data_IF_624474141779
#
_entry.id   IF_624474141779
#
_cell.length_a   1.000
_cell.length_b   1.000
_cell.length_c   1.000
_cell.angle_alpha   90.00
_cell.angle_beta   90.00
_cell.angle_gamma   90.00
#
_symmetry.space_group_name_H-M   'P 1'
#
loop_
_entity.id
_entity.type
_entity.pdbx_description
1 polymer ?
#
# COMPACT_ATOMS: atom_id res chain seq x y z
N UNK A 1 10.34 -34.16 -11.96
CA UNK A 1 9.16 -33.50 -12.20
C UNK A 1 9.38 -31.88 -12.54
N UNK A 2 9.03 -31.62 -13.62
CA UNK A 2 9.08 -30.28 -13.87
C UNK A 2 9.20 -28.87 -13.28
N UNK A 3 9.85 -27.85 -13.01
CA UNK A 3 10.19 -26.98 -11.88
C UNK A 3 8.33 -26.05 -12.00
N UNK A 4 7.93 -25.82 -11.18
CA UNK A 4 6.60 -24.58 -11.92
C UNK A 4 7.88 -23.35 -11.70
N UNK A 5 7.94 -22.65 -12.71
CA UNK A 5 8.33 -21.97 -13.30
C UNK A 5 8.40 -20.02 -12.91
N UNK A 6 6.74 -19.96 -12.47
CA UNK A 6 6.77 -18.88 -11.78
C UNK A 6 6.49 -18.63 -10.35
N UNK A 7 6.60 -20.51 -9.36
CA UNK A 7 6.80 -20.34 -7.84
C UNK A 7 8.41 -20.37 -7.62
N UNK A 8 9.12 -21.00 -8.21
CA UNK A 8 10.70 -20.75 -8.35
C UNK A 8 11.35 -19.51 -8.71
N UNK A 9 10.71 -18.54 -9.56
CA UNK A 9 10.69 -17.50 -9.25
C UNK A 9 10.81 -15.94 -8.14
N UNK A 10 9.93 -16.55 -7.16
CA UNK A 10 9.09 -15.88 -6.11
C UNK A 10 10.46 -16.05 -4.98
N UNK A 11 10.97 -15.76 -4.45
CA UNK A 11 11.51 -15.31 -3.32
C UNK A 11 10.91 -16.36 -2.08
N UNK A 12 11.67 -16.76 -1.30
CA UNK A 12 11.00 -16.91 0.52
C UNK A 12 10.02 -15.62 0.86
N UNK A 13 8.96 -16.00 1.15
CA UNK A 13 8.23 -15.04 1.86
C UNK A 13 8.55 -14.51 3.50
N UNK A 14 9.55 -13.68 3.42
CA UNK A 14 10.23 -12.94 5.19
C UNK A 14 9.39 -13.07 5.80
N UNK A 15 8.13 -12.12 5.58
CA UNK A 15 7.26 -12.25 6.73
C UNK A 15 6.37 -13.28 6.94
N UNK A 16 6.36 -13.86 6.57
CA UNK A 16 6.03 -15.79 6.99
C UNK A 16 6.53 -16.60 8.29
N UNK A 17 8.31 -15.81 8.17
CA UNK A 17 9.16 -16.64 9.15
C UNK A 17 8.43 -15.71 10.83
N UNK A 18 8.49 -14.43 10.15
CA UNK A 18 8.10 -13.64 11.66
C UNK A 18 6.94 -13.32 11.91
N UNK A 19 5.70 -14.16 10.96
CA UNK A 19 4.49 -14.73 11.98
C UNK A 19 4.38 -15.80 12.58
N UNK A 20 5.13 -17.18 11.84
CA UNK A 20 5.54 -18.28 12.37
C UNK A 20 6.15 -17.83 13.32
N UNK A 21 7.33 -17.49 14.01
CA UNK A 21 7.40 -17.15 15.20
C UNK A 21 6.46 -16.37 16.51
N UNK A 22 5.67 -15.29 15.76
CA UNK A 22 4.82 -14.75 16.77
C UNK A 22 3.77 -15.61 17.29
N UNK A 23 3.37 -16.37 15.98
CA UNK A 23 2.35 -17.73 16.05
C UNK A 23 2.89 -18.43 17.61
N UNK A 24 3.72 -19.19 17.01
CA UNK A 24 4.32 -19.66 18.42
C UNK A 24 4.37 -19.30 19.82
N UNK A 25 5.17 -17.64 19.94
CA UNK A 25 5.27 -17.37 20.95
C UNK A 25 3.72 -17.21 21.52
N UNK A 26 2.47 -16.53 21.00
CA UNK A 26 1.27 -16.73 21.57
C UNK A 26 0.70 -17.95 21.89
N UNK A 27 1.32 -19.24 20.98
CA UNK A 27 0.63 -20.91 21.62
C UNK A 27 1.48 -20.71 22.66
N UNK A 28 2.46 -20.63 23.56
CA UNK A 28 3.22 -20.52 24.33
C UNK A 28 2.96 -19.59 25.56
N UNK A 29 1.63 -19.16 25.47
CA UNK A 29 1.02 -17.34 26.35
C UNK A 29 1.63 -16.28 26.19
N UNK A 30 2.45 -16.29 25.71
CA UNK A 30 3.19 -14.84 25.67
C UNK A 30 2.46 -13.52 24.74
N UNK A 31 2.60 -12.58 25.52
CA UNK A 31 1.58 -11.47 25.51
C UNK A 31 2.32 -10.97 24.18
N UNK A 32 2.19 -10.81 23.18
CA UNK A 32 2.89 -9.98 21.76
C UNK A 32 1.82 -9.22 21.43
N UNK A 33 2.54 -7.67 21.37
CA UNK A 33 2.04 -6.63 20.77
C UNK A 33 2.70 -6.47 19.54
N UNK A 34 1.38 -6.87 18.30
CA UNK A 34 1.41 -6.80 16.65
C UNK A 34 1.48 -5.56 16.07
N UNK A 35 2.88 -5.00 15.48
CA UNK A 35 3.03 -3.74 14.97
C UNK A 35 3.66 -4.06 13.76
N UNK A 36 3.23 -5.60 13.05
CA UNK A 36 4.13 -5.81 12.71
C UNK A 36 2.94 -6.02 11.07
N UNK A 37 2.23 -6.17 11.05
CA UNK A 37 0.95 -6.40 10.16
C UNK A 37 -0.14 -5.04 10.30
N UNK A 38 0.18 -4.39 9.09
CA UNK A 38 -0.55 -3.05 8.25
C UNK A 38 -2.19 -3.57 8.09
N UNK A 39 -2.86 -4.01 8.83
CA UNK A 39 -4.29 -4.55 9.25
C UNK A 39 -4.86 -3.31 10.39
N UNK A 40 -6.01 -2.54 9.61
CA UNK A 40 -6.99 -1.63 10.33
C UNK A 40 -7.59 -2.89 11.37
N UNK A 41 -7.51 -1.89 12.73
CA UNK A 41 -7.94 -3.08 13.88
C UNK A 41 -9.48 -2.27 13.94
N UNK A 42 -10.00 -1.19 13.77
CA UNK A 42 -11.13 -0.75 13.74
C UNK A 42 -12.33 -1.17 12.97
N UNK A 43 -13.54 -1.24 13.40
CA UNK A 43 -14.64 -1.97 12.67
C UNK A 43 -15.00 -1.11 11.32
N UNK A 44 -15.61 -1.13 10.13
CA UNK A 44 -15.86 -0.52 9.04
C UNK A 44 -16.79 0.39 9.54
N UNK A 45 -17.14 1.63 9.20
CA UNK A 45 -18.48 2.24 10.05
C UNK A 45 -20.07 1.79 9.73
N UNK A 46 -20.79 2.47 10.64
CA UNK A 46 -22.10 1.75 11.09
C UNK A 46 -23.01 1.79 9.54
N UNK A 47 -22.76 3.06 8.77
CA UNK A 47 -23.26 3.16 8.11
C UNK A 47 -23.49 2.49 6.30
N UNK A 48 -22.10 2.03 6.65
CA UNK A 48 -21.47 1.47 5.61
C UNK A 48 -22.13 -0.01 6.09
N UNK A 49 -22.12 -0.68 7.36
CA UNK A 49 -21.75 -1.76 7.63
C UNK A 49 -23.79 -2.38 7.45
N UNK A 50 -24.99 -1.33 7.65
CA UNK A 50 -25.93 -1.31 7.62
C UNK A 50 -26.28 -1.34 6.65
N UNK A 51 -25.83 -0.83 5.48
CA UNK A 51 -26.14 -0.88 3.96
C UNK A 51 -25.71 -1.90 3.51
N UNK A 52 -24.54 -3.13 4.03
CA UNK A 52 -24.36 -4.15 3.65
C UNK A 52 -25.53 -5.24 3.91
N UNK A 53 -25.61 -5.39 5.32
CA UNK A 53 -26.93 -5.91 5.55
C UNK A 53 -28.29 -6.02 5.05
N UNK A 54 -28.87 -4.20 4.48
CA UNK A 54 -29.76 -4.31 3.89
C UNK A 54 -29.50 -4.64 2.74
N UNK A 55 -28.76 -4.67 1.57
CA UNK A 55 -28.02 -5.08 0.38
C UNK A 55 -28.68 -6.70 0.60
N UNK A 56 -27.66 -7.57 1.60
CA UNK A 56 -27.76 -8.82 1.43
C UNK A 56 -28.83 -9.51 1.99
N UNK A 57 -29.92 -8.36 2.52
CA UNK A 57 -31.05 -9.10 2.63
C UNK A 57 -31.95 -9.45 1.03
N UNK A 58 -31.66 -8.57 0.38
CA UNK A 58 -31.93 -8.82 -1.50
C UNK A 58 -31.67 -9.55 -2.07
N UNK A 59 -32.36 -11.12 -1.99
CA UNK A 59 -31.96 -12.24 -2.78
C UNK A 59 -31.92 -11.90 -4.28
N UNK A 60 -32.05 -10.72 -4.62
CA UNK A 60 -31.82 -10.90 -6.19
C UNK A 60 -30.13 -10.24 -6.08
N UNK A 61 -29.17 -9.76 -5.30
CA UNK A 61 -28.05 -9.21 -5.25
C UNK A 61 -27.56 -10.59 -4.79
N UNK A 62 -27.72 -11.58 -4.56
CA UNK A 62 -26.54 -12.77 -4.87
C UNK A 62 -26.78 -13.76 -6.24
N UNK A 63 -26.68 -12.69 -7.11
CA UNK A 63 -26.53 -13.40 -8.42
C UNK A 63 -24.84 -13.19 -9.21
N UNK A 64 -24.05 -13.47 -10.24
CA UNK A 64 -22.89 -13.03 -10.66
C UNK A 64 -23.08 -11.52 -10.73
N UNK A 65 -22.09 -10.98 -10.78
CA UNK A 65 -22.03 -9.23 -10.59
C UNK A 65 -21.01 -9.64 -12.21
N UNK A 66 -20.87 -7.81 -12.53
CA UNK A 66 -20.15 -7.85 -13.83
C UNK A 66 -18.77 -7.56 -13.00
N UNK A 67 -18.00 -7.99 -13.24
CA UNK A 67 -16.03 -8.25 -13.26
C UNK A 67 -15.71 -6.98 -13.22
N UNK A 68 -16.65 -5.95 -13.67
CA UNK A 68 -15.83 -4.22 -13.83
C UNK A 68 -16.66 -3.56 -12.94
N UNK A 69 -17.41 -4.33 -11.86
CA UNK A 69 -18.51 -3.23 -11.18
C UNK A 69 -19.54 -2.86 -11.85
N UNK A 70 -20.77 -2.84 -10.78
CA UNK A 70 -22.01 -2.47 -11.01
C UNK A 70 -21.72 -0.80 -11.75
N UNK A 71 -22.75 -0.65 -12.49
CA UNK A 71 -22.71 1.13 -13.37
C UNK A 71 -22.56 1.78 -11.70
N UNK A 72 -23.66 2.11 -11.05
CA UNK A 72 -23.92 2.65 -9.95
C UNK A 72 -22.40 3.20 -8.93
N UNK A 73 -21.59 2.23 -8.95
CA UNK A 73 -20.76 1.83 -8.36
C UNK A 73 -19.30 2.72 -9.33
N UNK A 74 -19.35 2.59 -10.50
CA UNK A 74 -18.35 3.44 -11.18
C UNK A 74 -18.54 5.14 -11.49
N UNK A 75 -19.97 4.96 -11.31
CA UNK A 75 -20.90 6.54 -10.81
C UNK A 75 -20.13 7.01 -9.66
N UNK A 76 -19.90 6.42 -8.63
CA UNK A 76 -19.75 6.76 -7.31
C UNK A 76 -18.38 6.76 -7.27
N UNK A 77 -17.56 6.58 -8.09
CA UNK A 77 -15.85 6.19 -8.42
C UNK A 77 -15.34 7.61 -8.84
N UNK A 78 -16.33 8.12 -9.91
CA UNK A 78 -16.57 9.08 -10.87
C UNK A 78 -16.37 10.20 -9.89
N UNK A 79 -17.49 10.32 -9.51
CA UNK A 79 -18.11 11.40 -8.54
C UNK A 79 -16.81 12.07 -7.53
N UNK A 80 -16.49 10.66 -6.57
CA UNK A 80 -15.63 10.67 -5.62
C UNK A 80 -14.12 11.61 -6.64
N UNK A 81 -13.66 11.17 -7.28
CA UNK A 81 -12.45 11.67 -8.00
C UNK A 81 -12.86 13.30 -8.51
N UNK A 82 -13.92 13.52 -9.02
CA UNK A 82 -14.15 15.00 -8.75
C UNK A 82 -13.99 15.80 -7.48
N UNK A 83 -15.09 15.31 -6.99
CA UNK A 83 -15.08 15.98 -5.15
C UNK A 83 -13.68 16.01 -4.73
N UNK A 84 -12.87 14.92 -4.90
CA UNK A 84 -11.52 14.92 -3.97
C UNK A 84 -10.52 15.64 -4.89
N UNK A 85 -10.87 15.36 -6.46
CA UNK A 85 -9.32 16.15 -7.08
C UNK A 85 -9.43 16.68 -8.06
N UNK A 86 -11.21 17.27 -8.50
CA UNK A 86 -11.27 18.53 -9.45
C UNK A 86 -11.05 17.32 -10.88
N UNK A 87 -10.95 15.96 -11.10
CA UNK A 87 -10.76 14.99 -11.78
C UNK A 87 -12.05 14.60 -12.34
N UNK A 88 -12.21 14.67 -13.86
CA UNK A 88 -13.44 13.98 -14.58
C UNK A 88 -12.93 12.82 -15.11
N UNK A 89 -13.67 11.51 -14.62
CA UNK A 89 -13.53 10.50 -14.72
C UNK A 89 -14.61 9.89 -15.42
N UNK A 90 -14.52 9.02 -16.64
CA UNK A 90 -15.52 8.46 -17.47
C UNK A 90 -16.23 7.38 -17.08
N UNK A 91 -17.08 6.99 -16.06
CA UNK A 91 -17.22 5.96 -15.37
C UNK A 91 -17.60 4.57 -16.28
N UNK A 92 -17.55 4.79 -17.74
CA UNK A 92 -17.84 3.46 -19.30
C UNK A 92 -16.35 3.31 -19.34
N UNK A 93 -15.21 4.02 -19.90
CA UNK A 93 -14.46 3.65 -19.95
C UNK A 93 -12.83 3.62 -19.43
N UNK A 94 -13.11 4.64 -18.25
CA UNK A 94 -12.08 5.40 -17.55
C UNK A 94 -11.98 5.02 -15.85
N UNK A 95 -13.15 3.88 -15.28
CA UNK A 95 -13.09 2.98 -14.24
C UNK A 95 -13.40 2.04 -14.49
N UNK A 96 -12.67 0.91 -13.46
CA UNK A 96 -13.04 -0.51 -12.62
C UNK A 96 -12.87 -0.51 -11.50
N UNK A 97 -13.71 -1.28 -10.72
CA UNK A 97 -13.75 -1.74 -9.15
C UNK A 97 -12.95 -3.37 -9.73
N UNK A 98 -12.68 -3.43 -8.49
CA UNK A 98 -11.27 -4.47 -8.49
C UNK A 98 -11.48 -5.12 -6.84
N UNK A 99 -11.45 -6.54 -6.81
CA UNK A 99 -10.90 -7.24 -5.53
C UNK A 99 -10.20 -6.85 -4.79
N UNK A 100 -9.71 -5.43 -4.34
CA UNK A 100 -8.89 -4.60 -3.57
C UNK A 100 -7.73 -4.43 -4.61
N UNK A 101 -6.71 -3.37 -4.38
CA UNK A 101 -5.93 -3.02 -5.09
C UNK A 101 -4.90 -4.33 -5.54
N UNK A 102 -4.48 -4.82 -4.68
CA UNK A 102 -3.88 -5.97 -4.77
C UNK A 102 -4.17 -6.95 -6.12
N UNK A 103 -5.25 -7.44 -5.65
CA UNK A 103 -5.98 -7.95 -7.20
C UNK A 103 -5.85 -7.26 -8.46
N UNK A 104 -6.00 -6.17 -8.06
CA UNK A 104 -6.54 -5.39 -9.39
C UNK A 104 -4.81 -5.10 -10.17
N UNK A 105 -3.86 -4.65 -9.29
CA UNK A 105 -2.29 -4.74 -9.33
C UNK A 105 -2.14 -5.82 -9.95
N UNK A 106 -2.25 -6.94 -9.55
CA UNK A 106 -1.93 -8.66 -9.96
C UNK A 106 -2.52 -8.96 -11.53
N UNK A 107 -3.49 -8.22 -11.55
CA UNK A 107 -4.28 -8.64 -13.08
C UNK A 107 -3.47 -7.79 -14.06
N UNK A 108 -3.46 -6.30 -13.68
CA UNK A 108 -3.52 -5.60 -14.34
C UNK A 108 -1.79 -5.97 -14.93
N UNK A 109 -1.06 -6.45 -14.24
CA UNK A 109 0.44 -6.60 -14.81
C UNK A 109 0.43 -8.02 -15.60
N UNK A 110 -0.59 -8.95 -15.01
CA UNK A 110 -0.82 -10.22 -16.33
C UNK A 110 -1.48 -9.61 -17.16
N UNK A 111 -1.85 -8.12 -17.61
CA UNK A 111 -2.31 -8.03 -18.76
C UNK A 111 -1.59 -7.13 -20.01
N UNK A 112 -0.47 -6.44 -18.74
CA UNK A 112 0.51 -5.53 -19.65
C UNK A 112 1.54 -6.13 -19.46
N UNK A 113 2.07 -7.08 -19.17
CA UNK A 113 3.51 -7.56 -18.77
C UNK A 113 3.98 -9.01 -19.23
N UNK A 114 4.85 -9.31 -20.32
CA UNK A 114 5.57 -11.25 -20.39
C UNK A 114 6.75 -10.96 -20.29
N UNK A 115 7.59 -12.58 -20.68
CA UNK A 115 8.81 -12.58 -20.46
C UNK A 115 9.16 -11.74 -21.65
N UNK A 116 10.60 -11.09 -21.18
CA UNK A 116 11.40 -10.01 -21.74
C UNK A 116 10.96 -8.44 -21.27
N UNK A 117 9.78 -8.47 -20.55
CA UNK A 117 9.55 -6.81 -20.50
C UNK A 117 10.09 -6.25 -19.18
N UNK A 118 10.23 -5.36 -18.79
CA UNK A 118 11.27 -4.92 -17.58
C UNK A 118 10.12 -3.77 -17.50
N UNK A 119 9.85 -3.65 -15.57
CA UNK A 119 8.83 -2.65 -14.85
C UNK A 119 10.14 -2.48 -13.93
N UNK A 120 9.63 -0.85 -13.87
CA UNK A 120 10.10 -0.31 -12.77
C UNK A 120 9.58 -0.16 -11.64
N UNK A 121 10.02 0.14 -10.22
CA UNK A 121 9.76 0.32 -9.02
C UNK A 121 10.26 0.84 -8.32
N UNK A 122 9.93 1.93 -7.33
CA UNK A 122 10.80 2.19 -6.29
C UNK A 122 11.56 1.31 -5.50
N UNK A 123 12.45 1.21 -4.63
CA UNK A 123 13.22 0.16 -3.77
C UNK A 123 13.50 0.84 -2.33
N UNK A 124 13.31 0.54 -1.13
CA UNK A 124 12.22 -0.65 -0.79
C UNK A 124 10.61 -0.33 -1.17
N UNK A 125 9.82 -1.04 -1.78
CA UNK A 125 8.42 -1.18 -2.01
C UNK A 125 7.42 -2.14 -1.44
N UNK A 126 6.23 -1.80 -2.00
CA UNK A 126 5.14 -2.86 -1.10
C UNK A 126 5.33 -4.03 -2.29
N UNK A 127 5.32 -4.99 -1.51
CA UNK A 127 5.59 -6.79 -2.62
C UNK A 127 4.69 -6.77 -3.53
N UNK A 128 3.61 -6.09 -3.85
CA UNK A 128 2.75 -6.74 -5.20
C UNK A 128 2.82 -5.71 -6.28
N UNK A 129 3.70 -4.58 -5.46
CA UNK A 129 4.36 -3.84 -7.36
C UNK A 129 5.24 -4.83 -7.54
N UNK A 130 6.12 -5.88 -7.09
CA UNK A 130 7.46 -6.48 -7.57
C UNK A 130 6.97 -7.52 -8.05
N UNK A 131 6.21 -8.56 -6.79
CA UNK A 131 5.89 -9.86 -7.33
C UNK A 131 4.56 -10.16 -8.34
N UNK A 132 3.95 -8.94 -8.54
CA UNK A 132 2.80 -8.66 -9.75
C UNK A 132 3.37 -9.28 -10.91
N UNK A 133 4.36 -8.46 -11.43
CA UNK A 133 5.63 -8.34 -12.34
C UNK A 133 5.81 -9.46 -12.45
N UNK A 134 6.57 -10.24 -11.61
CA UNK A 134 7.59 -11.87 -11.33
C UNK A 134 6.34 -12.71 -11.92
N UNK A 135 5.07 -12.63 -11.43
CA UNK A 135 4.27 -13.67 -11.40
C UNK A 135 4.20 -13.44 -13.36
N UNK A 136 4.05 -12.67 -13.59
CA UNK A 136 3.25 -12.26 -14.87
C UNK A 136 4.45 -12.38 -16.03
N UNK A 137 5.55 -12.89 -15.51
CA UNK A 137 6.95 -13.47 -16.55
C UNK A 137 8.11 -12.37 -16.83
N UNK A 138 7.74 -10.91 -16.15
CA UNK A 138 8.06 -9.43 -16.44
C UNK A 138 9.91 -10.04 -15.71
N UNK A 139 10.24 -8.64 -15.40
CA UNK A 139 11.68 -8.30 -14.72
C UNK A 139 11.65 -7.12 -14.01
N UNK A 140 11.82 -6.77 -12.46
CA UNK A 140 11.81 -5.87 -12.17
C UNK A 140 13.08 -5.04 -11.95
N UNK A 141 12.97 -3.69 -12.25
CA UNK A 141 14.36 -2.76 -11.58
C UNK A 141 13.95 -1.96 -10.73
N UNK A 142 14.60 -2.16 -9.56
CA UNK A 142 14.53 -1.17 -8.43
C UNK A 142 15.05 0.61 -8.70
N UNK A 143 14.39 1.36 -8.72
CA UNK A 143 14.61 3.27 -8.32
C UNK A 143 14.87 3.10 -6.99
N UNK A 144 16.19 3.38 -6.53
CA UNK A 144 16.24 3.67 -4.78
C UNK A 144 15.43 5.13 -4.69
N UNK A 145 15.00 4.74 -3.57
CA UNK A 145 14.02 6.00 -2.70
C UNK A 145 14.42 6.26 -1.46
N UNK A 146 15.28 6.05 -1.40
CA UNK A 146 16.05 6.75 -0.36
C UNK A 146 16.94 7.67 -0.24
N UNK A 147 16.42 8.77 0.47
CA UNK A 147 17.00 10.45 0.39
C UNK A 147 18.54 10.32 0.36
N UNK A 148 19.35 9.36 0.90
CA UNK A 148 20.60 9.68 1.11
C UNK A 148 21.15 8.57 -0.42
N UNK A 149 20.60 8.34 -0.66
CA UNK A 149 20.82 8.20 -2.94
C UNK A 149 20.51 9.15 -3.57
N UNK A 150 20.50 10.34 -3.50
CA UNK A 150 20.11 10.97 -3.88
C UNK A 150 18.35 11.20 -4.60
N UNK A 151 18.10 12.55 -5.67
CA UNK A 151 16.95 12.45 -5.81
C UNK A 151 16.38 11.77 -6.73
N UNK A 152 14.69 10.94 -6.09
CA UNK A 152 14.22 10.00 -6.99
C UNK A 152 14.04 10.00 -8.14
N UNK A 153 13.80 11.47 -9.22
CA UNK A 153 13.67 11.50 -10.36
C UNK A 153 15.18 11.74 -11.39
N UNK A 154 16.37 11.63 -11.02
CA UNK A 154 17.53 11.54 -11.29
C UNK A 154 17.58 10.09 -11.19
N UNK A 155 17.47 9.04 -10.24
CA UNK A 155 17.84 7.73 -9.96
C UNK A 155 17.24 6.91 -10.92
N UNK A 156 15.37 7.64 -11.27
CA UNK A 156 14.77 7.12 -12.40
C UNK A 156 15.02 7.07 -13.38
N UNK A 157 15.82 8.49 -13.94
CA UNK A 157 16.27 8.68 -15.34
C UNK A 157 17.56 7.84 -15.69
N UNK A 158 18.44 7.09 -14.68
CA UNK A 158 19.75 7.27 -14.33
C UNK A 158 19.70 5.26 -14.69
N UNK A 159 18.67 4.63 -13.87
CA UNK A 159 18.13 3.18 -14.14
C UNK A 159 17.44 3.30 -15.53
N UNK A 160 16.59 3.88 -15.69
CA UNK A 160 15.87 3.81 -17.27
C UNK A 160 17.13 3.69 -18.17
N UNK A 161 17.81 5.01 -18.49
CA UNK A 161 19.01 5.04 -19.62
C UNK A 161 19.54 3.55 -19.48
N UNK A 162 19.55 2.93 -18.28
CA UNK A 162 21.06 1.60 -18.03
C UNK A 162 20.36 0.60 -18.23
N UNK A 163 19.06 0.06 -18.43
CA UNK A 163 18.28 -0.72 -18.64
C UNK A 163 18.01 -1.44 -19.67
N UNK A 164 18.52 -2.70 -20.27
CA UNK A 164 17.77 -3.16 -21.54
C UNK A 164 17.31 -4.85 -20.89
N UNK A 165 16.36 -4.63 -21.91
CA UNK A 165 15.40 -3.65 -22.98
C UNK A 165 14.61 -2.67 -22.03
N UNK A 166 14.52 -1.51 -23.05
CA UNK A 166 14.10 -0.63 -22.30
C UNK A 166 12.56 -1.12 -21.68
N UNK A 167 12.41 -0.21 -20.50
CA UNK A 167 11.32 -0.42 -19.13
C UNK A 167 9.82 -0.15 -19.69
N UNK A 168 8.67 -0.94 -19.98
CA UNK A 168 7.52 -0.10 -20.34
C UNK A 168 6.66 0.36 -19.30
N UNK A 169 6.87 -0.06 -17.99
CA UNK A 169 5.90 0.25 -16.88
C UNK A 169 6.65 0.99 -15.71
N UNK A 170 6.32 1.97 -15.30
CA UNK A 170 6.76 2.62 -13.82
C UNK A 170 5.37 2.04 -13.22
N UNK A 171 5.71 1.34 -12.07
CA UNK A 171 4.83 0.86 -10.85
C UNK A 171 5.39 1.79 -9.74
N UNK A 172 4.34 2.58 -9.04
CA UNK A 172 4.32 3.84 -7.77
C UNK A 172 3.44 3.63 -7.11
N UNK A 173 4.03 4.07 -5.54
CA UNK A 173 2.84 4.41 -4.48
C UNK A 173 3.12 5.11 -3.81
N UNK A 174 2.19 6.58 -4.08
CA UNK A 174 2.16 7.67 -2.61
C UNK A 174 1.31 8.41 -2.20
N UNK A 175 1.05 8.44 -0.77
CA UNK A 175 2.02 8.09 0.04
C UNK A 175 2.61 6.42 0.05
N UNK A 176 3.91 7.00 0.51
CA UNK A 176 4.58 5.15 0.07
C UNK A 176 4.65 3.93 1.26
N UNK A 177 4.41 2.62 0.95
CA UNK A 177 4.99 1.83 1.81
C UNK A 177 5.73 0.82 1.20
N UNK A 178 7.02 1.08 2.20
CA UNK A 178 6.91 1.15 3.67
C UNK A 178 7.25 2.32 4.49
N UNK A 179 8.18 3.20 3.32
CA UNK A 179 8.79 3.92 3.96
C UNK A 179 8.31 5.41 3.94
N UNK A 180 7.08 5.22 4.10
CA UNK A 180 5.89 6.48 4.14
C UNK A 180 6.21 7.90 3.49
N UNK A 181 7.09 7.52 2.88
CA UNK A 181 7.60 9.00 1.96
C UNK A 181 6.30 9.72 1.30
N UNK A 182 6.00 10.76 1.29
CA UNK A 182 4.99 11.62 0.27
C UNK A 182 5.78 12.51 -0.56
N UNK A 183 4.66 12.70 -1.65
CA UNK A 183 5.23 13.81 -2.87
C UNK A 183 4.56 14.94 -3.04
N UNK A 184 4.46 16.28 -3.82
CA UNK A 184 3.44 16.87 -4.61
C UNK A 184 3.29 16.99 -5.67
N UNK A 185 2.26 17.81 -6.14
CA UNK A 185 1.80 17.81 -7.34
C UNK A 185 3.06 17.77 -8.98
N UNK A 186 4.04 18.82 -8.55
CA UNK A 186 4.89 19.20 -9.10
C UNK A 186 6.25 17.91 -9.28
N UNK A 187 5.77 16.90 -8.43
CA UNK A 187 6.75 15.34 -8.84
C UNK A 187 5.53 14.46 -9.72
N UNK A 188 4.15 14.41 -9.26
CA UNK A 188 3.61 14.28 -10.79
C UNK A 188 4.01 14.45 -11.88
N UNK A 189 4.01 16.04 -12.11
CA UNK A 189 4.47 16.67 -13.42
C UNK A 189 5.67 16.01 -14.11
N UNK A 190 6.72 15.76 -13.38
CA UNK A 190 7.79 15.74 -13.93
C UNK A 190 7.71 13.86 -14.40
N UNK A 191 6.88 13.27 -13.19
CA UNK A 191 6.80 12.00 -13.72
C UNK A 191 6.07 11.44 -15.03
N UNK A 192 4.86 12.12 -15.74
CA UNK A 192 3.95 12.15 -16.36
C UNK A 192 4.56 12.87 -17.86
N UNK A 193 4.87 13.50 -17.60
CA UNK A 193 6.60 14.39 -18.54
C UNK A 193 7.43 13.20 -19.21
N UNK A 194 8.22 12.72 -18.24
CA UNK A 194 9.13 11.39 -18.44
C UNK A 194 8.33 10.35 -19.03
N UNK A 195 7.50 9.90 -19.01
CA UNK A 195 6.68 8.88 -19.34
C UNK A 195 5.81 8.69 -20.47
N UNK A 196 5.53 10.52 -20.86
CA UNK A 196 5.53 10.47 -22.47
C UNK A 196 6.56 10.67 -23.49
N UNK A 197 7.72 11.38 -22.76
CA UNK A 197 8.73 11.55 -23.53
C UNK A 197 9.19 9.94 -23.68
N UNK A 198 9.08 8.98 -22.65
CA UNK A 198 9.90 7.56 -23.25
C UNK A 198 8.71 6.67 -23.47
N UNK A 199 7.67 6.88 -23.52
CA UNK A 199 6.67 5.82 -24.02
C UNK A 199 6.63 4.76 -22.79
N UNK A 200 6.53 5.16 -21.53
CA UNK A 200 6.51 4.26 -20.86
C UNK A 200 5.12 4.71 -19.47
N UNK A 201 4.40 3.26 -19.44
CA UNK A 201 3.03 3.21 -18.82
C UNK A 201 3.08 3.62 -17.21
N UNK A 202 2.40 4.57 -16.92
CA UNK A 202 2.49 4.55 -15.31
C UNK A 202 1.34 3.90 -14.66
N UNK A 203 1.71 3.26 -13.58
CA UNK A 203 0.74 2.36 -12.17
C UNK A 203 0.67 3.16 -10.93
N UNK A 204 -0.14 3.99 -10.51
CA UNK A 204 -0.10 4.53 -9.61
C UNK A 204 -0.93 3.72 -8.38
N UNK A 205 -0.28 3.26 -6.95
CA UNK A 205 -0.81 2.90 -6.28
C UNK A 205 -1.37 3.83 -5.22
N UNK A 206 -2.72 4.53 -4.97
CA UNK A 206 -2.85 5.51 -4.15
C UNK A 206 -3.75 5.24 -2.46
N UNK A 207 -3.12 3.89 -2.49
CA UNK A 207 -4.40 3.21 -1.19
C UNK A 207 -3.67 4.22 0.14
N UNK A 208 -3.13 4.97 0.30
CA UNK A 208 -3.21 5.41 1.38
C UNK A 208 -3.59 7.15 1.31
N UNK A 209 -4.47 7.67 0.21
CA UNK A 209 -4.94 9.15 -0.01
C UNK A 209 -5.08 9.73 0.95
N UNK A 210 -6.21 9.11 1.52
CA UNK A 210 -6.86 9.83 2.89
C UNK A 210 -6.40 9.73 4.10
N UNK A 211 -5.21 8.74 4.35
CA UNK A 211 -4.27 8.66 5.80
C UNK A 211 -2.83 9.58 5.42
N UNK A 212 -3.74 10.82 6.09
CA UNK A 212 -2.47 11.96 5.50
C UNK A 212 -2.84 12.78 7.16
N UNK A 213 -1.51 13.42 7.65
CA UNK A 213 -1.42 13.72 8.97
C UNK A 213 -0.90 15.55 8.27
N UNK A 214 -1.17 16.38 9.46
CA UNK A 214 -0.29 17.85 9.60
C UNK A 214 -0.72 18.61 8.79
N UNK A 215 -1.88 19.19 7.81
CA UNK A 215 -2.04 19.36 6.85
C UNK A 215 -1.62 18.97 5.25
N UNK A 216 -1.01 17.93 5.09
CA UNK A 216 -0.48 17.23 3.86
C UNK A 216 -2.09 16.58 3.70
N UNK A 217 -1.95 16.79 1.93
CA UNK A 217 -2.43 16.22 1.12
C UNK A 217 -2.63 15.70 0.14
N UNK A 218 -2.31 14.53 0.18
CA UNK A 218 -1.88 13.51 -0.71
C UNK A 218 -2.48 13.90 -2.39
N UNK A 219 -1.68 14.35 -2.95
CA UNK A 219 -1.96 14.49 -4.91
C UNK A 219 -2.81 13.16 -5.38
N UNK A 220 -3.15 13.17 -6.27
CA UNK A 220 -3.66 12.03 -7.39
C UNK A 220 -2.45 12.46 -8.84
N UNK A 221 -2.22 11.53 -9.63
CA UNK A 221 -1.43 11.12 -10.65
C UNK A 221 -2.35 11.52 -12.06
N UNK A 222 -3.54 11.56 -11.79
CA UNK A 222 -4.44 12.08 -12.86
C UNK A 222 -4.84 13.65 -12.52
N UNK A 223 -4.23 14.36 -11.40
CA UNK A 223 -4.79 15.82 -11.57
C UNK A 223 -3.37 16.22 -12.70
N UNK A 224 -2.84 15.77 -12.96
CA UNK A 224 -1.70 16.20 -14.27
C UNK A 224 -2.70 16.08 -15.73
N UNK A 225 -2.97 17.00 -16.42
CA UNK A 225 -4.16 16.63 -17.29
C UNK A 225 -3.87 15.46 -18.23
N UNK A 226 -2.11 15.36 -18.61
CA UNK A 226 -1.46 14.63 -19.56
C UNK A 226 -1.70 13.30 -19.00
N UNK A 227 -1.84 12.63 -17.66
CA UNK A 227 -1.51 11.61 -16.89
C UNK A 227 -2.55 10.75 -17.53
N UNK A 228 -3.98 10.68 -17.91
CA UNK A 228 -4.48 9.68 -18.52
C UNK A 228 -4.08 8.95 -19.98
N UNK A 229 -3.13 10.02 -20.48
CA UNK A 229 -2.61 9.50 -22.24
C UNK A 229 -1.68 8.64 -21.71
N UNK A 230 -0.99 7.96 -20.20
CA UNK A 230 0.17 7.20 -20.22
C UNK A 230 -0.02 6.36 -18.66
N UNK A 231 -0.82 6.47 -18.05
CA UNK A 231 -1.50 5.98 -16.72
C UNK A 231 -2.50 5.86 -16.20
N UNK A 232 -2.84 5.11 -15.12
CA UNK A 232 -3.68 4.61 -14.18
C UNK A 232 -3.43 4.65 -12.95
N UNK A 233 -4.31 4.66 -11.98
CA UNK A 233 -4.34 5.18 -10.66
C UNK A 233 -5.36 4.26 -9.12
N UNK A 234 -4.73 3.03 -8.89
CA UNK A 234 -5.93 2.46 -8.15
C UNK A 234 -6.18 3.23 -6.84
N UNK A 235 -6.89 3.30 -6.19
CA UNK A 235 -7.75 3.36 -4.81
C UNK A 235 -8.47 2.20 -4.05
N UNK A 236 -8.38 2.08 -2.65
CA UNK A 236 -8.55 1.59 -1.66
C UNK A 236 -9.50 1.79 -0.62
N UNK A 237 -10.32 0.93 -0.32
CA UNK A 237 -11.40 1.35 0.51
C UNK A 237 -10.78 0.44 1.79
N UNK A 238 -10.00 0.17 1.75
CA UNK A 238 -9.24 -0.85 3.18
C UNK A 238 -8.90 -0.04 4.43
N UNK A 239 -8.06 1.23 3.82
CA UNK A 239 -7.58 2.07 4.92
C UNK A 239 -8.25 3.33 5.17
N UNK A 240 -9.12 3.94 4.04
CA UNK A 240 -9.73 5.40 4.21
C UNK A 240 -11.49 4.91 5.16
N UNK A 241 -11.72 3.50 5.23
CA UNK A 241 -13.39 3.41 5.57
C UNK A 241 -12.74 1.72 6.53
N UNK A 242 -11.80 1.55 6.93
CA UNK A 242 -11.57 0.03 7.61
C UNK A 242 -12.31 -0.94 7.06
N UNK A 243 -11.85 -1.30 5.76
CA UNK A 243 -12.89 -2.29 4.59
C UNK A 243 -11.85 -3.57 4.71
N UNK A 244 -10.52 -3.62 5.19
CA UNK A 244 -9.23 -4.49 4.49
C UNK A 244 -10.13 -5.65 4.47
N UNK A 245 -10.77 -6.53 4.93
CA UNK A 245 -11.87 -7.64 4.97
C UNK A 245 -12.59 -7.92 3.77
N UNK A 246 -13.16 -6.79 2.95
CA UNK A 246 -14.25 -6.54 2.14
C UNK A 246 -13.55 -6.46 0.71
N UNK A 247 -12.48 -6.25 0.71
CA UNK A 247 -12.11 -6.75 -0.36
C UNK A 247 -12.25 -5.66 -1.64
N UNK A 248 -12.18 -3.97 -1.56
CA UNK A 248 -12.95 -3.28 -2.44
C UNK A 248 -11.62 -2.07 -2.81
N UNK A 249 -12.06 -1.88 -4.07
CA UNK A 249 -11.00 -1.52 -4.61
C UNK A 249 -10.88 -0.71 -5.73
N UNK A 250 -10.64 0.01 -5.97
CA UNK A 250 -11.06 0.16 -7.94
C UNK A 250 -9.61 0.66 -8.94
N UNK A 251 -9.34 0.81 -9.73
CA UNK A 251 -8.50 1.54 -11.07
C UNK A 251 -9.56 2.64 -11.91
N UNK A 252 -8.58 3.92 -12.05
CA UNK A 252 -9.40 4.73 -12.91
C UNK A 252 -8.21 5.17 -13.50
N UNK A 253 -8.53 5.76 -14.97
CA UNK A 253 -7.61 6.89 -15.58
C UNK A 253 -7.22 6.05 -17.27
N UNK A 254 -6.42 5.99 -17.83
CA UNK A 254 -6.41 5.41 -19.41
C UNK A 254 -7.33 4.61 -19.59
N UNK A 255 -7.81 4.86 -21.01
CA UNK A 255 -9.07 4.04 -21.47
C UNK A 255 -8.38 2.37 -21.71
N UNK A 256 -7.24 2.36 -22.53
CA UNK A 256 -6.42 0.96 -22.94
C UNK A 256 -6.10 0.34 -21.80
N UNK A 257 -5.57 1.05 -20.42
CA UNK A 257 -4.74 0.05 -19.28
C UNK A 257 -6.53 -0.43 -19.11
N UNK A 258 -7.43 0.42 -18.63
CA UNK A 258 -8.51 0.18 -17.77
C UNK A 258 -9.45 -1.23 -18.86
N UNK A 259 -9.21 -1.12 -20.37
CA UNK A 259 -9.90 -2.25 -21.38
C UNK A 259 -9.22 -3.43 -21.20
N UNK A 260 -8.00 -3.54 -20.84
CA UNK A 260 -7.22 -4.74 -20.37
C UNK A 260 -6.86 -5.17 -19.25
N UNK A 261 -7.20 -4.48 -18.14
CA UNK A 261 -7.72 -5.13 -17.32
C UNK A 261 -9.17 -5.50 -16.59
N UNK A 262 -10.16 -4.72 -17.55
CA UNK A 262 -11.65 -5.48 -17.95
C UNK A 262 -11.47 -6.36 -18.79
N UNK A 263 -10.61 -6.88 -19.83
CA UNK A 263 -10.63 -7.61 -20.31
C UNK A 263 -10.15 -9.43 -19.28
N UNK A 264 -9.06 -8.95 -18.89
CA UNK A 264 -8.38 -10.42 -18.68
C UNK A 264 -9.09 -10.42 -17.29
N UNK A 265 -9.96 -9.66 -16.11
CA UNK A 265 -10.60 -9.93 -15.19
C UNK A 265 -12.39 -11.01 -15.53
N UNK A 266 -12.47 -10.83 -17.02
CA UNK A 266 -13.44 -11.12 -17.41
C UNK A 266 -13.19 -12.51 -18.07
N UNK A 267 -12.37 -12.87 -17.96
CA UNK A 267 -11.78 -14.69 -18.03
C UNK A 267 -11.24 -14.99 -16.44
N UNK A 268 -11.36 -14.22 -15.11
CA UNK A 268 -10.56 -14.80 -14.18
C UNK A 268 -11.54 -14.66 -13.10
N UNK A 269 -12.27 -13.68 -13.21
CA UNK A 269 -13.57 -13.53 -11.90
C UNK A 269 -14.87 -12.96 -12.82
N UNK A 270 -16.13 -13.06 -11.76
CA UNK A 270 -17.27 -12.26 -11.97
C UNK A 270 -17.67 -10.92 -10.97
N UNK A 271 -16.08 -11.01 -10.28
CA UNK A 271 -16.33 -9.22 -9.82
C UNK A 271 -16.67 -9.58 -7.79
N UNK A 272 -16.77 -8.47 -7.76
CA UNK A 272 -17.10 -8.95 -5.96
C UNK A 272 -18.86 -8.94 -5.91
N UNK A 273 -19.16 -9.73 -4.98
CA UNK A 273 -20.52 -9.47 -4.33
C UNK A 273 -21.16 -8.51 -4.31
N UNK A 274 -22.23 -8.38 -5.10
CA UNK A 274 -22.99 -6.90 -5.11
C UNK A 274 -23.98 -6.11 -3.99
N UNK A 275 -23.71 -6.79 -3.13
CA UNK A 275 -24.08 -6.18 -1.69
C UNK A 275 -22.89 -5.34 -1.13
N UNK A 276 -21.45 -5.89 -1.41
CA UNK A 276 -20.33 -5.30 -0.78
C UNK A 276 -20.17 -3.64 -2.22
N UNK A 277 -20.62 -3.75 -2.99
CA UNK A 277 -20.52 -3.00 -3.94
C UNK A 277 -21.58 -1.92 -4.16
N UNK A 278 -22.92 -2.39 -3.46
CA UNK A 278 -23.85 -1.19 -3.13
C UNK A 278 -23.72 -0.33 -1.58
N UNK A 279 -22.54 -1.17 -0.85
CA UNK A 279 -22.01 -0.63 0.40
C UNK A 279 -20.92 0.65 0.30
N UNK A 280 -19.95 0.12 -0.69
CA UNK A 280 -19.22 0.82 -1.34
C UNK A 280 -19.43 2.24 -1.33
N UNK A 281 -20.93 2.24 -2.59
CA UNK A 281 -20.89 3.61 -2.66
C UNK A 281 -21.74 4.53 -2.02
N UNK A 282 -22.29 3.88 -0.46
CA UNK A 282 -22.41 4.08 0.47
C UNK A 282 -21.24 5.39 0.91
N UNK A 283 -20.00 4.10 0.99
CA UNK A 283 -18.84 5.01 1.30
C UNK A 283 -18.11 5.88 0.91
N UNK A 284 -18.24 5.85 -0.92
CA UNK A 284 -18.15 6.71 -1.48
C UNK A 284 -18.31 8.30 -1.36
N UNK A 285 -19.81 7.91 -1.59
CA UNK A 285 -21.29 9.17 -1.64
C UNK A 285 -21.37 9.55 -0.25
N UNK A 286 -21.19 9.22 0.83
CA UNK A 286 -22.16 9.28 2.28
C UNK A 286 -21.08 10.49 2.88
N UNK A 287 -21.62 10.68 4.12
CA UNK A 287 -20.21 11.49 5.08
C UNK A 287 -19.32 10.85 5.46
N UNK A 288 -18.42 11.66 5.27
CA UNK A 288 -16.56 11.38 5.11
C UNK A 288 -16.21 11.73 6.98
N UNK A 289 -16.96 11.93 7.53
CA UNK A 289 -16.66 12.23 9.26
C UNK A 289 -16.07 11.16 10.02
N UNK A 290 -16.48 9.69 9.28
CA UNK A 290 -15.72 8.64 9.79
C UNK A 290 -14.13 8.65 9.10
N UNK A 291 -13.64 9.27 8.15
CA UNK A 291 -12.44 9.09 7.19
C UNK A 291 -11.56 10.11 8.39
N UNK A 292 -12.57 11.28 8.69
CA UNK A 292 -11.37 12.03 10.08
C UNK A 292 -11.35 11.73 10.94
N UNK A 293 -12.37 10.57 11.66
CA UNK A 293 -12.05 10.11 13.06
C UNK A 293 -11.04 8.72 12.90
N UNK A 294 -10.92 8.43 11.93
CA UNK A 294 -9.68 7.55 11.27
C UNK A 294 -8.25 8.11 11.43
N UNK A 295 -8.51 8.98 10.76
CA UNK A 295 -7.31 9.78 10.46
C UNK A 295 -6.31 10.25 12.15
N UNK A 296 -7.53 10.85 12.75
CA UNK A 296 -7.46 11.47 13.88
C UNK A 296 -6.54 10.81 14.85
N UNK A 297 -7.41 8.78 14.89
CA UNK A 297 -6.62 8.22 15.53
C UNK A 297 -5.75 7.35 15.57
N UNK A 298 -5.05 7.98 13.99
CA UNK A 298 -3.58 7.00 13.56
C UNK A 298 -3.04 8.12 14.06
N UNK A 299 -2.99 9.23 13.96
CA UNK A 299 -2.49 10.34 14.47
C UNK A 299 -1.89 10.76 15.53
N UNK A 300 -2.78 10.31 16.61
CA UNK A 300 -2.44 10.28 18.38
C UNK A 300 -1.69 8.75 18.21
N UNK A 301 -1.84 7.92 17.43
CA UNK A 301 -0.71 6.56 17.37
C UNK A 301 0.21 6.78 17.02
N UNK A 302 0.76 7.22 15.76
CA UNK A 302 1.44 8.26 15.25
C UNK A 302 2.64 8.69 16.25
N UNK A 303 2.06 10.17 17.07
CA UNK A 303 2.92 10.57 18.07
C UNK A 303 2.69 9.90 19.02
N UNK A 304 2.14 8.71 19.91
CA UNK A 304 2.61 7.72 21.07
C UNK A 304 3.71 6.97 20.40
N UNK A 305 3.68 6.34 19.16
CA UNK A 305 5.02 5.58 18.71
C UNK A 305 6.25 6.38 18.77
N UNK A 306 6.54 7.28 18.11
CA UNK A 306 7.31 8.38 17.18
C UNK A 306 8.07 9.16 18.38
N UNK A 307 7.04 9.45 19.31
CA UNK A 307 7.51 10.59 20.97
C UNK A 307 8.14 9.45 21.66
N UNK A 308 7.47 7.86 21.82
CA UNK A 308 8.15 7.11 23.04
C UNK A 308 9.40 6.74 22.38
N UNK A 309 9.19 6.52 21.34
CA UNK A 309 10.76 5.76 20.32
C UNK A 309 11.74 7.17 20.57
N UNK A 310 11.57 8.44 20.49
CA UNK A 310 12.65 9.59 20.20
C UNK A 310 13.24 9.62 21.75
N UNK A 311 12.27 9.34 22.66
CA UNK A 311 11.98 9.60 24.39
C UNK A 311 13.31 8.44 24.93
N UNK A 312 13.70 7.17 23.91
CA UNK A 312 14.18 6.22 24.79
C UNK A 312 15.59 6.28 23.52
N UNK A 313 15.95 7.10 23.22
CA UNK A 313 17.12 7.24 21.79
C UNK A 313 16.74 6.77 20.78
N UNK A 314 15.85 6.49 20.57
CA UNK A 314 15.35 5.84 19.05
C UNK A 314 15.10 6.67 18.26
N UNK A 315 16.02 7.84 17.25
CA UNK A 315 15.80 8.76 16.29
C UNK A 315 14.36 8.12 15.37
N UNK A 316 13.85 8.59 15.11
CA UNK A 316 12.40 8.25 14.16
C UNK A 316 11.87 9.43 13.66
N UNK A 317 11.64 9.90 12.62
CA UNK A 317 10.99 11.27 11.69
C UNK A 317 9.30 10.60 11.87
N UNK A 318 8.79 11.41 12.25
CA UNK A 318 6.95 11.92 12.10
C UNK A 318 6.96 11.64 10.90
N UNK A 319 6.13 10.47 10.51
CA UNK A 319 5.60 10.26 9.05
C UNK A 319 4.30 11.34 8.51
N UNK A 320 4.23 12.26 7.63
CA UNK A 320 3.08 12.92 7.27
C UNK A 320 2.07 12.03 6.46
N UNK A 321 2.38 10.83 6.16
CA UNK A 321 1.01 10.01 6.26
C UNK A 321 1.14 8.63 6.26
N UNK A 322 0.25 7.80 5.94
CA UNK A 322 -0.09 6.06 5.84
C UNK A 322 -0.07 5.76 7.45
N UNK A 323 -0.62 4.54 7.97
CA UNK A 323 -0.57 4.09 8.87
C UNK A 323 0.65 3.30 9.81
N UNK A 324 2.06 3.47 8.81
CA UNK A 324 3.93 3.05 9.11
C UNK A 324 4.37 4.17 10.06
N UNK A 325 5.08 3.95 10.68
CA UNK A 325 6.39 4.02 11.03
C UNK A 325 7.54 3.57 10.45
N UNK A 326 8.56 4.11 9.67
CA UNK A 326 9.62 3.74 8.92
C UNK A 326 10.87 3.92 9.54
N UNK A 327 11.23 2.93 10.73
CA UNK A 327 12.58 3.14 11.47
C UNK A 327 13.69 2.89 11.04
N UNK A 328 14.48 3.14 11.15
CA UNK A 328 15.81 2.67 10.82
C UNK A 328 16.65 1.70 11.82
N UNK A 329 17.53 0.58 12.06
CA UNK A 329 17.77 0.33 13.04
C UNK A 329 18.62 0.98 13.93
N UNK A 330 18.63 1.20 15.22
CA UNK A 330 19.52 2.39 15.86
C UNK A 330 21.07 1.23 15.66
N UNK A 331 22.14 2.07 15.45
CA UNK A 331 23.50 2.04 14.68
C UNK A 331 24.20 0.72 15.77
N UNK A 332 23.85 0.44 17.14
CA UNK A 332 24.17 -0.50 17.71
C UNK A 332 23.82 -1.78 17.00
N UNK A 333 22.64 -1.74 16.49
CA UNK A 333 22.62 -2.94 15.65
C UNK A 333 22.05 -3.11 14.14
N UNK A 334 22.34 -2.42 13.56
CA UNK A 334 22.35 -2.26 12.21
C UNK A 334 22.95 -3.43 11.43
N UNK A 335 24.26 -4.07 11.89
CA UNK A 335 25.02 -5.17 11.41
C UNK A 335 24.46 -6.59 11.13
N UNK A 336 23.25 -6.67 12.39
CA UNK A 336 22.48 -7.89 12.30
C UNK A 336 21.38 -8.05 11.02
N UNK A 337 20.90 -6.70 10.64
CA UNK A 337 19.98 -6.67 9.51
C UNK A 337 18.36 -7.06 10.20
N UNK A 338 17.24 -6.68 9.44
CA UNK A 338 16.27 -6.59 9.84
C UNK A 338 15.74 -7.81 10.10
N UNK A 339 15.72 -8.77 9.55
CA UNK A 339 15.09 -9.90 10.12
C UNK A 339 15.43 -10.09 11.19
N UNK A 340 16.35 -10.41 11.33
CA UNK A 340 17.16 -10.81 12.94
C UNK A 340 17.13 -9.52 14.08
N UNK A 341 17.22 -8.34 13.70
CA UNK A 341 16.38 -7.57 14.54
C UNK A 341 15.12 -7.47 14.81
N UNK A 342 14.08 -8.19 13.95
CA UNK A 342 12.66 -8.20 13.86
C UNK A 342 12.54 -9.27 14.85
N UNK A 343 13.37 -10.46 14.55
CA UNK A 343 13.74 -11.86 15.71
C UNK A 343 13.85 -11.03 17.22
N UNK A 344 14.87 -10.19 16.96
CA UNK A 344 14.53 -10.10 18.32
C UNK A 344 13.94 -8.98 19.25
N UNK A 345 13.40 -7.84 18.49
CA UNK A 345 12.29 -7.47 19.15
C UNK A 345 10.84 -8.53 18.96
N UNK A 346 11.04 -9.37 18.62
CA UNK A 346 9.77 -10.27 19.00
C UNK A 346 10.06 -11.10 20.30
N UNK A 347 11.07 -11.80 20.52
CA UNK A 347 11.79 -12.52 21.35
C UNK A 347 11.64 -11.50 23.22
N UNK A 348 12.66 -10.29 22.95
CA UNK A 348 13.18 -9.78 23.63
C UNK A 348 12.25 -8.78 24.26
N UNK A 349 11.65 -8.23 23.59
CA UNK A 349 10.41 -6.86 23.75
C UNK A 349 9.02 -7.12 23.74
N UNK A 350 9.04 -8.60 23.54
CA UNK A 350 7.24 -9.05 23.03
C UNK A 350 6.81 -8.28 21.88
N UNK A 351 7.36 -7.58 21.02
CA UNK A 351 7.01 -6.86 19.94
C UNK A 351 7.26 -7.20 18.64
N UNK A 352 6.01 -7.47 17.85
CA UNK A 352 6.21 -8.35 16.17
C UNK A 352 5.87 -6.63 15.29
N UNK A 353 7.75 -6.69 14.69
CA UNK A 353 7.51 -5.93 13.63
C UNK A 353 7.84 -6.34 12.43
N UNK A 354 7.70 -5.65 11.16
CA UNK A 354 7.92 -6.23 10.03
C UNK A 354 9.22 -5.86 9.41
N UNK A 355 10.19 -6.55 9.03
CA UNK A 355 11.83 -6.52 8.68
C UNK A 355 11.61 -5.59 7.34
N UNK A 356 12.54 -4.79 7.50
CA UNK A 356 12.56 -4.31 6.18
C UNK A 356 13.19 -4.47 4.63
N UNK A 357 13.73 -5.84 4.73
CA UNK A 357 14.04 -6.98 3.88
C UNK A 357 12.99 -7.54 2.93
N UNK A 358 12.11 -6.98 3.65
CA UNK A 358 11.12 -8.20 2.81
C UNK A 358 10.31 -7.10 2.19
N UNK A 359 10.49 -6.03 1.96
CA UNK A 359 10.27 -4.94 0.65
C UNK A 359 10.99 -4.36 -0.27
N UNK A 360 12.16 -5.37 -0.41
CA UNK A 360 13.28 -5.55 -1.21
C UNK A 360 14.92 -4.25 -0.44
N UNK A 361 15.31 -4.57 -1.57
CA UNK A 361 16.64 -3.63 -1.81
C UNK A 361 16.81 -2.29 -0.85
N UNK A 362 17.42 -2.10 -0.55
CA UNK A 362 17.61 -0.66 0.52
C UNK A 362 16.69 -0.80 2.27
N UNK A 363 15.70 -2.00 2.09
CA UNK A 363 15.46 -2.09 3.09
C UNK A 363 15.65 -2.78 4.68
N UNK A 364 16.96 -3.56 4.04
CA UNK A 364 17.86 -3.81 5.41
C UNK A 364 17.85 -3.74 6.41
N UNK A 365 18.09 -2.05 6.62
CA UNK A 365 18.41 -1.53 7.39
C UNK A 365 17.62 -0.72 8.38
N UNK A 366 16.16 -1.03 8.09
CA UNK A 366 15.27 -0.11 9.06
C UNK A 366 13.91 -1.67 8.98
N UNK A 367 13.12 -1.33 10.49
CA UNK A 367 11.64 -2.18 10.10
C UNK A 367 10.85 -1.33 9.99
N UNK A 368 9.24 -1.42 9.58
CA UNK A 368 8.17 -1.03 9.68
C UNK A 368 7.52 -1.55 10.86
N UNK A 369 6.93 -0.33 11.35
CA UNK A 369 5.73 -0.34 12.16
C UNK A 369 4.17 -0.11 12.06
N UNK A 370 3.13 -0.84 12.44
CA UNK A 370 2.08 -0.26 11.63
C UNK A 370 1.39 0.44 13.24
N UNK A 371 0.63 1.31 12.98
CA UNK A 371 -0.05 1.62 14.33
C UNK A 371 -1.60 1.22 14.28
N UNK A 372 -1.48 -0.25 14.28
CA UNK A 372 -2.50 -0.87 14.81
C UNK A 372 -3.04 -1.28 15.87
N UNK A 373 -2.20 -1.23 17.00
CA UNK A 373 -2.41 -0.71 18.52
C UNK A 373 -2.75 0.54 18.87
N UNK A 374 -3.51 0.24 20.06
CA UNK A 374 -4.07 1.41 20.89
C UNK A 374 -2.67 2.21 21.61
N UNK A 375 -2.70 3.04 22.06
CA UNK A 375 -1.63 4.31 22.61
C UNK A 375 -1.00 3.54 23.95
N UNK A 376 -2.00 2.78 24.75
CA UNK A 376 -1.58 2.08 26.04
C UNK A 376 -0.59 0.73 25.46
N UNK A 377 -1.28 0.10 24.50
CA UNK A 377 -0.13 -1.23 23.94
C UNK A 377 0.69 -0.47 23.34
N UNK A 378 0.88 0.70 22.42
CA UNK A 378 2.47 0.87 21.94
C UNK A 378 3.16 1.98 23.32
N UNK A 379 2.43 2.55 24.21
CA UNK A 379 3.73 2.60 25.18
C UNK A 379 4.05 1.61 26.23
N UNK A 380 3.12 0.26 26.28
CA UNK A 380 3.92 -1.00 26.38
C UNK A 380 5.02 -1.44 25.89
N UNK A 381 5.00 -1.54 24.39
CA UNK A 381 5.87 -1.42 22.87
C UNK A 381 7.08 -0.93 23.43
N UNK A 382 7.06 0.18 23.16
CA UNK A 382 8.35 1.26 23.23
C UNK A 382 8.93 0.92 24.59
N UNK A 383 8.40 0.50 26.00
CA UNK A 383 9.14 0.48 27.41
C UNK A 383 9.62 -1.50 26.77
N UNK A 384 9.06 -2.15 26.30
CA UNK A 384 9.48 -3.25 26.23
C UNK A 384 11.02 -3.39 25.30
N UNK A 385 10.72 -2.29 24.25
CA UNK A 385 12.08 -1.54 23.08
C UNK A 385 12.88 -1.48 23.89
N UNK A 386 12.91 -0.51 24.66
CA UNK A 386 13.65 0.23 25.94
C UNK A 386 14.80 -0.93 26.72
N UNK A 387 13.62 -1.72 27.37
CA UNK A 387 14.60 -2.79 28.24
C UNK A 387 15.22 -3.47 27.33
N UNK A 388 14.70 -3.92 26.18
CA UNK A 388 15.41 -5.11 25.05
C UNK A 388 16.90 -4.77 24.54
N UNK A 389 17.04 -3.58 24.19
CA UNK A 389 18.14 -2.92 23.36
C UNK A 389 19.03 -2.12 24.31
N UNK A 390 18.60 -2.34 25.66
CA UNK A 390 19.34 -1.47 26.62
C UNK A 390 19.60 0.10 26.38
N UNK A 391 18.42 0.74 25.65
CA UNK A 391 18.62 2.35 25.39
C UNK A 391 18.12 3.04 26.26
N UNK A 392 19.31 4.20 26.84
CA UNK A 392 18.77 5.59 27.67
C UNK A 392 17.59 6.11 27.28
N UNK A 393 17.45 6.93 28.31
CA UNK A 393 15.94 8.10 28.56
C UNK A 393 17.04 9.60 27.58
N UNK A 394 17.13 10.42 26.78
CA UNK A 394 17.26 11.02 26.57
C UNK A 394 16.51 12.38 27.27
N UNK A 395 17.79 12.89 27.85
CA UNK A 395 17.69 13.59 29.18
C UNK A 395 17.12 15.01 28.06
N UNK A 396 16.03 15.44 28.26
CA UNK A 396 15.35 16.96 27.88
C UNK A 396 16.20 18.39 28.30
#
# INVERSE_FOLDING_TARGET
MTPFYRIERLPHYVFAQVQSLKLDARQRGEDIIDLGMGNPDQPTPPHIVNKLTEAAGNGRNHRYSASRGITKLRHAISGWYKRNYDVDIDPETEAIATLGVKEGLAHLALAMVGPGDVVLTPTPTYPIHMYSVIIAGGEVRGVELNPAAGDFFENLTRVYRQTQPRPKILIMSFPHNPTTSVVDLEFFKKIVAFALENEVWLVHDLAYADLVFDGYRAPSLLQVPEAKHVGVEFYSLSKSYNMPGWRVGFCVGNQEMIGALTKIKSYLDYGMFQPIQIASIIALNGPQDCVGDIVERYKRRRNSLVDGLNRIGWEVDYPRATMFVWARIPPAFRGMGSLEFSKLLLREAKVAASPGVGFGEGGDEYVRFALVENEHRIYQAVRGMKHALKLGDVNR
#
